data_IF_489570065597
#
_entry.id   IF_489570065597
#
_cell.length_a   1.000
_cell.length_b   1.000
_cell.length_c   1.000
_cell.angle_alpha   90.00
_cell.angle_beta   90.00
_cell.angle_gamma   90.00
#
_symmetry.space_group_name_H-M   'P 1'
#
loop_
_entity.id
_entity.type
_entity.pdbx_description
1 polymer ?
#
# COMPACT_ATOMS: atom_id res chain seq x y z
N UNK A 1 4.76 24.38 0.74
CA UNK A 1 4.89 23.91 -0.48
C UNK A 1 3.54 23.03 -0.99
N UNK A 2 3.21 23.31 -2.64
CA UNK A 2 2.49 22.28 -3.18
C UNK A 2 3.18 21.02 -3.13
N UNK A 3 1.99 19.97 -3.08
CA UNK A 3 2.85 18.39 -3.01
C UNK A 3 2.33 18.14 -4.53
N UNK A 4 3.61 17.62 -5.68
CA UNK A 4 3.20 16.69 -6.84
C UNK A 4 4.08 15.93 -6.74
N UNK A 5 2.66 14.82 -7.07
CA UNK A 5 3.23 13.50 -7.01
C UNK A 5 3.13 12.77 -8.24
N UNK A 6 3.33 13.67 -9.52
CA UNK A 6 3.10 13.23 -10.65
C UNK A 6 4.38 12.20 -11.24
N UNK A 7 4.64 11.52 -11.62
CA UNK A 7 5.24 10.35 -12.15
C UNK A 7 6.08 9.50 -10.80
N UNK A 8 5.49 9.74 -9.95
CA UNK A 8 6.14 8.95 -8.44
C UNK A 8 5.83 7.27 -7.90
N UNK A 9 6.39 6.63 -8.85
CA UNK A 9 5.55 5.50 -8.15
C UNK A 9 5.45 5.58 -6.49
N UNK A 10 4.28 4.00 -6.38
CA UNK A 10 4.05 3.75 -4.78
C UNK A 10 4.36 2.40 -4.58
N UNK A 11 5.52 2.36 -4.03
CA UNK A 11 5.94 1.23 -3.99
C UNK A 11 5.98 0.35 -2.44
N UNK A 12 6.29 1.40 -1.50
CA UNK A 12 6.21 1.14 -0.20
C UNK A 12 5.48 2.92 0.25
N UNK A 13 5.10 3.09 1.41
CA UNK A 13 5.27 4.19 2.47
C UNK A 13 6.24 4.79 2.97
N UNK A 14 7.56 3.85 3.13
CA UNK A 14 8.53 4.29 3.72
C UNK A 14 9.28 5.84 2.36
N UNK A 15 8.52 5.33 0.91
CA UNK A 15 9.16 6.27 0.35
C UNK A 15 8.60 7.92 0.82
N UNK A 16 7.27 7.89 1.29
CA UNK A 16 6.81 9.06 1.66
C UNK A 16 6.95 10.16 2.62
N UNK A 17 7.00 11.10 2.72
CA UNK A 17 6.55 11.95 3.91
C UNK A 17 5.37 12.05 4.13
N UNK A 18 4.99 12.17 5.82
CA UNK A 18 3.73 12.14 6.54
C UNK A 18 2.89 13.00 5.89
N UNK A 19 3.36 14.70 5.21
CA UNK A 19 2.53 15.22 4.13
C UNK A 19 2.17 14.60 3.34
N UNK A 20 3.02 13.74 2.20
CA UNK A 20 2.56 13.28 1.00
C UNK A 20 1.75 12.27 1.30
N UNK A 21 1.98 11.46 2.13
CA UNK A 21 0.96 10.42 2.78
C UNK A 21 -0.74 11.10 3.37
N UNK A 22 -1.14 12.22 4.09
CA UNK A 22 -1.75 13.28 3.99
C UNK A 22 -2.42 13.34 3.33
N UNK A 23 -1.99 13.89 1.90
CA UNK A 23 -2.08 14.50 0.58
C UNK A 23 -3.07 13.54 -0.19
N UNK A 24 -2.38 12.07 -0.35
CA UNK A 24 -3.01 11.12 -0.52
C UNK A 24 -4.40 10.77 -0.13
N UNK A 25 -4.60 10.61 1.41
CA UNK A 25 -5.82 10.39 2.12
C UNK A 25 -6.62 11.10 1.83
N UNK A 26 -6.58 12.85 1.41
CA UNK A 26 -7.35 13.85 1.37
C UNK A 26 -8.08 14.21 -0.43
N UNK A 27 -6.94 13.59 -1.05
CA UNK A 27 -7.60 12.98 -2.31
C UNK A 27 -8.18 11.81 -2.23
N UNK A 28 -8.19 10.67 -1.44
CA UNK A 28 -8.82 9.50 -1.47
C UNK A 28 -10.14 10.30 -0.90
N UNK A 29 -10.32 11.04 0.08
CA UNK A 29 -11.62 11.06 0.55
C UNK A 29 -12.44 12.17 -0.59
N UNK A 30 -11.49 12.94 -1.11
CA UNK A 30 -12.58 13.97 -2.11
C UNK A 30 -12.72 13.26 -3.22
N UNK A 31 -11.99 12.70 -3.88
CA UNK A 31 -12.83 11.52 -5.14
C UNK A 31 -13.99 10.80 -4.97
N UNK A 32 -13.51 9.93 -3.07
CA UNK A 32 -15.02 8.90 -2.59
C UNK A 32 -16.10 9.93 -2.71
N UNK A 33 -16.15 11.56 -2.29
CA UNK A 33 -16.99 11.92 -1.46
C UNK A 33 -17.07 12.70 -3.75
N UNK A 34 -16.96 12.55 -4.18
CA UNK A 34 -17.33 13.25 -5.77
C UNK A 34 -18.21 11.90 -6.43
N UNK A 35 -17.76 10.56 -6.27
CA UNK A 35 -18.38 9.77 -6.60
C UNK A 35 -19.81 9.47 -5.84
N UNK A 36 -20.06 9.74 -4.81
CA UNK A 36 -20.94 9.76 -3.89
C UNK A 36 -21.99 10.67 -4.39
N UNK A 37 -21.85 11.73 -4.72
CA UNK A 37 -22.05 12.59 -5.77
C UNK A 37 -22.59 12.97 -6.76
N UNK A 38 -22.20 11.69 -7.27
CA UNK A 38 -22.46 11.27 -8.72
C UNK A 38 -21.22 12.48 -9.86
N UNK A 39 -20.40 13.00 -9.50
CA UNK A 39 -19.21 13.58 -9.77
C UNK A 39 -18.81 12.93 -10.65
N UNK A 40 -18.67 13.24 -12.34
CA UNK A 40 -17.51 12.52 -12.99
C UNK A 40 -16.67 13.83 -13.19
N UNK A 41 -15.14 13.79 -13.01
CA UNK A 41 -14.26 14.58 -13.48
C UNK A 41 -12.93 13.78 -14.11
N UNK A 42 -13.04 13.06 -15.44
CA UNK A 42 -12.00 12.21 -15.42
C UNK A 42 -11.35 12.37 -15.95
N UNK A 43 -10.31 12.63 -14.62
CA UNK A 43 -8.85 12.84 -14.34
C UNK A 43 -7.78 12.08 -15.11
N UNK A 44 -8.34 10.67 -15.68
CA UNK A 44 -7.10 9.87 -16.60
C UNK A 44 -8.08 9.31 -17.58
N UNK A 45 -8.58 10.71 -18.03
CA UNK A 45 -9.03 10.49 -19.73
C UNK A 45 -7.94 10.19 -20.64
N UNK A 46 -8.17 9.06 -21.35
CA UNK A 46 -6.77 8.96 -22.54
C UNK A 46 -5.62 8.16 -21.77
N UNK A 47 -5.64 7.88 -20.15
CA UNK A 47 -4.36 7.15 -20.23
C UNK A 47 -4.76 5.83 -20.02
N UNK A 48 -3.85 4.48 -20.11
CA UNK A 48 -3.82 3.44 -20.29
C UNK A 48 -3.01 3.00 -19.18
N UNK A 49 -3.53 1.96 -18.19
CA UNK A 49 -2.99 1.52 -17.01
C UNK A 49 -3.28 -0.37 -17.37
N UNK A 50 -1.69 -0.98 -17.18
CA UNK A 50 -1.90 -2.27 -17.18
C UNK A 50 -2.09 -2.62 -15.68
N UNK A 51 -2.88 -3.62 -15.63
CA UNK A 51 -2.52 -4.45 -13.93
C UNK A 51 -2.10 -5.90 -14.12
N UNK A 52 -0.87 -5.89 -13.95
CA UNK A 52 0.11 -7.09 -13.88
C UNK A 52 -0.11 -7.65 -12.44
N UNK A 53 0.07 -8.99 -12.71
CA UNK A 53 -0.54 -10.04 -11.98
C UNK A 53 -0.17 -11.70 -11.66
N UNK A 54 1.34 -11.35 -11.00
CA UNK A 54 1.73 -12.87 -10.84
C UNK A 54 0.86 -13.33 -9.33
N UNK A 55 -0.18 -12.99 -8.69
CA UNK A 55 -0.90 -13.22 -7.48
C UNK A 55 -2.42 -12.91 -7.73
N UNK A 56 -2.97 -14.15 -7.99
CA UNK A 56 -4.24 -13.77 -8.24
C UNK A 56 -5.18 -12.97 -6.82
N UNK A 57 -6.11 -12.22 -7.57
CA UNK A 57 -6.87 -11.25 -6.41
C UNK A 57 -8.08 -10.72 -6.62
N UNK A 58 -9.41 -10.72 -6.27
CA UNK A 58 -11.08 -10.48 -6.59
C UNK A 58 -11.00 -8.94 -6.42
N UNK A 59 -9.96 -8.25 -4.95
CA UNK A 59 -10.75 -7.10 -4.24
C UNK A 59 -9.49 -6.10 -4.99
N UNK A 60 -8.40 -6.69 -4.87
CA UNK A 60 -7.44 -5.69 -6.15
C UNK A 60 -7.42 -5.17 -7.12
N UNK A 61 -7.65 -6.55 -8.18
CA UNK A 61 -8.10 -5.95 -9.24
C UNK A 61 -9.24 -5.26 -9.92
N UNK A 62 -10.33 -5.99 -9.15
CA UNK A 62 -11.79 -4.96 -9.14
C UNK A 62 -12.05 -3.32 -8.71
N UNK A 63 -10.98 -3.41 -7.80
CA UNK A 63 -10.52 -1.89 -7.11
C UNK A 63 -10.12 -0.92 -8.02
N UNK A 64 -8.89 -1.59 -8.69
CA UNK A 64 -7.92 -0.68 -9.87
C UNK A 64 -8.76 -0.71 -11.16
N UNK A 65 -9.31 -1.46 -11.44
CA UNK A 65 -10.08 -1.77 -12.78
C UNK A 65 -11.29 -0.66 -12.52
N UNK A 66 -12.31 -0.69 -11.59
CA UNK A 66 -13.26 0.49 -11.62
C UNK A 66 -13.08 1.59 -11.54
N UNK A 67 -11.86 2.15 -10.39
CA UNK A 67 -11.12 3.37 -10.09
C UNK A 67 -10.74 4.04 -11.40
N UNK A 68 -10.11 3.35 -12.13
CA UNK A 68 -9.36 3.68 -13.46
C UNK A 68 -10.31 4.47 -14.54
N UNK A 69 -11.03 2.98 -14.19
CA UNK A 69 -12.82 3.30 -15.09
C UNK A 69 -13.17 4.32 -15.04
N UNK A 70 -13.37 4.71 -13.80
CA UNK A 70 -14.62 5.66 -13.21
C UNK A 70 -13.93 7.26 -13.56
N UNK A 71 -12.56 7.00 -13.77
CA UNK A 71 -11.60 8.51 -13.72
C UNK A 71 -10.98 8.57 -15.28
N UNK A 72 -11.65 7.75 -16.05
CA UNK A 72 -12.05 7.96 -17.35
C UNK A 72 -10.92 7.13 -18.17
N UNK A 73 -9.87 6.29 -17.18
CA UNK A 73 -9.00 5.70 -17.81
C UNK A 73 -9.59 4.33 -18.36
N UNK A 74 -8.59 3.62 -19.12
CA UNK A 74 -8.76 2.39 -19.74
C UNK A 74 -7.59 0.61 -18.87
N UNK A 75 -7.96 -0.17 -18.62
CA UNK A 75 -7.49 -0.97 -18.10
C UNK A 75 -7.10 -2.19 -18.86
N UNK A 76 -5.96 -2.68 -18.74
CA UNK A 76 -5.64 -3.94 -19.30
C UNK A 76 -4.70 -4.87 -18.43
N UNK A 77 -6.36 -6.36 -18.55
CA UNK A 77 -5.04 -7.17 -17.17
C UNK A 77 -4.48 -7.94 -18.24
N UNK A 78 -3.08 -8.06 -16.73
CA UNK A 78 -2.35 -9.80 -17.52
C UNK A 78 -1.95 -10.35 -16.09
N UNK A 79 -2.49 -11.26 -16.59
CA UNK A 79 -2.08 -12.69 -15.63
C UNK A 79 -0.72 -13.00 -15.65
N UNK A 80 -0.15 -14.03 -14.68
CA UNK A 80 1.19 -14.89 -14.70
C UNK A 80 1.28 -15.88 -16.38
N UNK A 81 -0.48 -16.45 -16.25
CA UNK A 81 -0.93 -16.90 -17.59
C UNK A 81 -0.78 -16.37 -18.94
N UNK A 82 -1.52 -15.63 -18.79
CA UNK A 82 -1.02 -14.55 -20.40
C UNK A 82 0.08 -14.12 -20.35
N UNK A 83 0.94 -13.67 -19.61
CA UNK A 83 2.40 -12.97 -19.95
C UNK A 83 3.54 -13.91 -20.22
N UNK A 84 4.59 -13.38 -20.49
CA UNK A 84 5.83 -13.99 -20.91
C UNK A 84 6.87 -13.47 -19.78
N UNK A 85 6.82 -12.63 -19.40
CA UNK A 85 7.41 -11.98 -18.01
C UNK A 85 8.13 -13.27 -16.80
N UNK A 86 9.51 -13.33 -16.72
CA UNK A 86 9.95 -14.66 -16.00
C UNK A 86 9.97 -15.82 -16.96
N UNK A 87 9.44 -15.92 -17.82
CA UNK A 87 9.54 -17.30 -19.02
C UNK A 87 10.70 -16.77 -20.22
N UNK A 88 10.61 -16.49 -21.20
CA UNK A 88 11.38 -16.07 -22.19
C UNK A 88 11.98 -14.61 -22.07
N UNK A 89 11.06 -13.55 -21.16
CA UNK A 89 12.03 -12.09 -21.63
C UNK A 89 12.14 -11.84 -19.88
N UNK A 90 12.85 -10.84 -19.76
CA UNK A 90 13.81 -10.35 -18.79
C UNK A 90 12.72 -9.34 -17.94
N UNK A 91 12.64 -9.12 -16.68
CA UNK A 91 11.99 -8.53 -16.05
C UNK A 91 12.45 -7.14 -16.96
N UNK A 92 13.30 -6.46 -16.81
CA UNK A 92 14.13 -5.44 -17.40
C UNK A 92 13.02 -5.44 -18.65
N UNK A 93 13.16 -6.39 -19.80
CA UNK A 93 13.10 -6.34 -21.15
C UNK A 93 11.68 -5.84 -20.73
N UNK A 94 10.40 -7.02 -20.17
CA UNK A 94 9.55 -6.69 -20.17
C UNK A 94 8.59 -5.03 -19.49
N UNK A 95 9.55 -4.59 -18.21
CA UNK A 95 8.97 -3.27 -17.97
C UNK A 95 9.00 -2.33 -18.73
N UNK A 96 10.69 -2.35 -20.16
CA UNK A 96 10.46 -1.25 -21.02
C UNK A 96 9.20 -1.49 -22.13
N UNK A 97 9.23 -2.70 -22.17
CA UNK A 97 7.96 -2.86 -23.42
C UNK A 97 6.33 -2.14 -22.72
N UNK A 98 6.23 -2.84 -21.45
CA UNK A 98 5.25 -2.12 -20.81
C UNK A 98 4.81 -0.34 -20.58
N UNK A 99 6.34 -0.12 -20.43
CA UNK A 99 6.28 1.08 -20.11
C UNK A 99 6.20 2.52 -21.62
N UNK A 100 6.41 1.51 -22.60
CA UNK A 100 6.02 1.79 -24.25
C UNK A 100 4.70 2.18 -24.37
N UNK A 101 3.96 0.99 -24.10
CA UNK A 101 2.31 0.69 -24.31
C UNK A 101 1.57 1.58 -23.14
N UNK A 102 2.04 1.61 -21.76
CA UNK A 102 1.10 2.10 -20.65
C UNK A 102 1.59 3.09 -20.10
N UNK A 103 0.45 4.24 -19.37
CA UNK A 103 1.18 4.89 -18.82
C UNK A 103 1.26 4.88 -17.59
N UNK A 104 0.87 3.68 -17.00
CA UNK A 104 1.03 3.52 -15.42
C UNK A 104 0.97 1.87 -15.47
N UNK A 105 1.58 1.21 -14.41
CA UNK A 105 1.76 -0.04 -14.19
C UNK A 105 1.27 -0.25 -12.70
N UNK A 106 0.29 -1.42 -12.74
CA UNK A 106 -0.41 -1.95 -10.97
C UNK A 106 0.09 -3.10 -11.06
N UNK A 107 1.45 -3.85 -10.14
CA UNK A 107 1.71 -5.18 -9.89
C UNK A 107 1.46 -5.34 -8.76
N UNK A 108 0.89 -6.95 -8.59
CA UNK A 108 0.81 -7.78 -7.91
C UNK A 108 1.09 -9.26 -7.92
N UNK A 109 2.91 -9.08 -6.71
CA UNK A 109 2.71 -10.54 -7.17
C UNK A 109 3.84 -10.89 -5.42
N UNK A 110 4.76 -11.50 -5.75
CA UNK A 110 5.74 -11.84 -4.62
C UNK A 110 6.32 -11.23 -3.98
N UNK A 111 7.39 -10.90 -5.03
CA UNK A 111 8.66 -9.92 -4.40
C UNK A 111 8.67 -9.17 -4.58
N UNK A 112 9.44 -8.24 -3.63
CA UNK A 112 9.49 -6.52 -3.63
C UNK A 112 10.04 -6.50 -4.30
N UNK A 113 11.84 -7.21 -4.92
CA UNK A 113 12.38 -6.67 -5.75
C UNK A 113 12.15 -6.33 -7.39
N UNK A 114 10.57 -7.31 -7.69
CA UNK A 114 9.84 -6.95 -9.12
C UNK A 114 9.30 -5.59 -9.07
N UNK A 115 8.81 -5.34 -7.93
CA UNK A 115 7.86 -3.99 -8.21
C UNK A 115 9.07 -2.78 -8.31
N UNK A 116 9.83 -3.14 -7.62
CA UNK A 116 11.16 -2.08 -7.58
C UNK A 116 11.78 -2.18 -9.02
N UNK A 117 12.02 -3.06 -9.77
CA UNK A 117 12.75 -3.17 -10.60
C UNK A 117 11.97 -2.75 -11.60
N UNK A 118 10.52 -3.07 -11.90
CA UNK A 118 9.39 -2.70 -12.57
C UNK A 118 9.33 -0.76 -12.36
N UNK A 119 9.72 -0.29 -11.60
CA UNK A 119 9.71 0.88 -11.23
C UNK A 119 11.13 1.60 -11.85
N UNK A 120 11.78 1.14 -12.01
CA UNK A 120 13.52 1.24 -11.87
C UNK A 120 13.29 1.49 -13.77
N UNK A 121 12.93 0.58 -14.72
CA UNK A 121 12.97 0.16 -16.33
C UNK A 121 11.55 0.39 -17.11
N UNK A 122 10.49 0.44 -16.25
CA UNK A 122 9.19 1.08 -17.17
C UNK A 122 9.74 2.42 -17.16
N UNK A 123 9.46 3.38 -16.99
CA UNK A 123 9.97 4.86 -17.16
C UNK A 123 8.01 5.41 -17.18
N UNK A 124 7.60 5.31 -16.48
CA UNK A 124 6.06 5.23 -16.43
C UNK A 124 5.51 4.85 -14.54
N UNK A 125 4.97 5.33 -14.05
CA UNK A 125 4.34 4.78 -12.80
C UNK A 125 4.36 3.42 -12.56
N UNK A 126 4.46 3.10 -11.25
CA UNK A 126 4.21 2.01 -10.58
C UNK A 126 3.74 1.67 -9.35
N UNK A 127 3.03 1.43 -9.20
CA UNK A 127 1.91 0.95 -7.61
C UNK A 127 2.27 -0.52 -7.49
N UNK A 128 2.45 -0.60 -5.98
CA UNK A 128 2.14 -1.90 -5.62
C UNK A 128 1.22 -2.33 -4.97
N UNK A 129 -0.01 -3.03 -5.90
CA UNK A 129 -0.78 -3.97 -5.20
C UNK A 129 -0.77 -4.92 -4.00
N UNK A 130 0.43 -5.41 -4.40
CA UNK A 130 0.78 -6.31 -2.98
C UNK A 130 1.93 -7.23 -3.39
N UNK A 131 3.10 -6.94 -1.94
CA UNK A 131 4.26 -8.14 -2.31
C UNK A 131 4.24 -8.66 -1.16
N UNK A 132 5.37 -9.74 -0.80
CA UNK A 132 5.08 -10.11 0.39
C UNK A 132 5.92 -9.10 1.78
N UNK A 133 6.34 -8.47 1.03
CA UNK A 133 7.15 -7.46 2.36
C UNK A 133 6.37 -6.50 2.31
N UNK A 134 5.03 -6.11 1.41
CA UNK A 134 4.43 -4.94 1.92
C UNK A 134 3.35 -4.80 0.87
N UNK A 135 2.24 -4.19 1.80
CA UNK A 135 0.92 -3.47 0.87
C UNK A 135 0.42 -2.02 0.96
N UNK A 136 0.70 -1.33 0.74
CA UNK A 136 1.09 0.35 1.10
C UNK A 136 -0.41 0.77 0.37
N UNK A 137 -0.97 0.02 -0.62
CA UNK A 137 -2.24 0.46 -1.01
C UNK A 137 -3.38 0.02 0.05
N UNK A 138 -3.43 -1.45 0.82
CA UNK A 138 -4.58 -1.68 1.67
C UNK A 138 -4.11 -0.12 2.79
N UNK A 139 -3.24 -0.27 3.50
CA UNK A 139 -2.68 1.05 4.43
C UNK A 139 -3.53 2.40 4.45
N UNK A 140 -3.47 2.48 3.24
CA UNK A 140 -4.36 4.19 2.59
C UNK A 140 -5.64 3.56 3.01
N UNK A 141 -5.86 3.07 2.26
CA UNK A 141 -7.60 2.28 2.64
C UNK A 141 -8.42 2.12 4.01
N UNK A 142 -7.03 1.23 5.06
CA UNK A 142 -7.36 1.16 5.89
C UNK A 142 -7.37 2.76 6.99
N UNK A 143 -6.54 3.46 6.64
CA UNK A 143 -6.28 4.89 7.06
C UNK A 143 -7.64 5.65 6.91
N UNK A 144 -8.03 5.83 5.63
CA UNK A 144 -9.73 6.53 5.71
C UNK A 144 -10.49 5.58 6.18
N UNK A 145 -10.47 3.96 6.22
CA UNK A 145 -11.82 3.40 6.65
C UNK A 145 -11.65 4.21 8.68
N UNK A 146 -10.39 4.45 8.97
CA UNK A 146 -10.04 4.56 10.50
C UNK A 146 -10.78 6.14 10.49
N UNK A 147 -10.16 6.78 9.64
CA UNK A 147 -11.43 8.13 9.77
C UNK A 147 -12.49 8.49 9.62
N UNK A 148 -13.05 7.57 8.82
CA UNK A 148 -14.03 7.60 8.70
C UNK A 148 -15.44 7.43 9.99
N UNK A 149 -14.84 6.41 10.49
CA UNK A 149 -15.74 5.99 11.75
C UNK A 149 -15.19 6.04 12.77
N UNK A 150 -13.98 6.19 13.06
CA UNK A 150 -13.36 6.36 14.53
C UNK A 150 -14.02 8.25 15.04
N UNK A 151 -13.39 8.87 14.61
CA UNK A 151 -13.73 9.93 14.95
C UNK A 151 -12.71 11.01 15.71
N UNK A 152 -11.67 10.22 15.56
CA UNK A 152 -10.27 10.81 16.00
C UNK A 152 -9.10 11.13 14.96
N UNK A 153 -8.20 12.13 15.23
CA UNK A 153 -7.11 11.95 14.57
C UNK A 153 -5.88 10.93 14.18
N UNK A 154 -5.52 10.50 13.47
CA UNK A 154 -4.82 9.21 13.36
C UNK A 154 -3.31 8.84 14.56
N UNK A 155 -3.27 10.08 14.76
CA UNK A 155 -2.06 10.30 15.98
C UNK A 155 -2.62 10.05 17.30
N UNK A 156 -3.63 9.91 17.59
CA UNK A 156 -4.74 9.81 18.67
C UNK A 156 -5.40 8.01 18.33
N UNK A 157 -4.68 7.45 17.47
CA UNK A 157 -5.50 6.46 17.08
C UNK A 157 -4.67 5.02 17.54
N UNK A 158 -4.90 3.87 18.48
CA UNK A 158 -3.91 3.00 18.83
C UNK A 158 -4.56 1.80 17.73
N UNK A 159 -3.47 1.34 16.96
CA UNK A 159 -3.93 -0.05 15.63
C UNK A 159 -3.13 -1.36 16.36
N UNK A 160 -4.56 -2.64 16.68
CA UNK A 160 -3.47 -3.74 16.91
C UNK A 160 -3.73 -4.70 16.10
N UNK A 161 -2.29 -5.21 15.32
CA UNK A 161 -2.58 -6.13 14.32
C UNK A 161 -2.28 -7.65 15.65
N UNK A 162 -2.69 -8.34 16.03
CA UNK A 162 -2.97 -9.57 16.15
C UNK A 162 -2.70 -10.95 15.43
N UNK A 163 -1.57 -11.74 15.49
CA UNK A 163 -1.27 -13.08 14.34
C UNK A 163 0.49 -12.87 14.52
N UNK A 164 0.37 -13.58 13.31
CA UNK A 164 1.98 -13.53 12.94
C UNK A 164 2.60 -12.17 12.76
N UNK A 165 3.40 -11.89 13.41
CA UNK A 165 3.91 -10.56 13.38
C UNK A 165 5.20 -10.33 12.28
N UNK A 166 5.32 -11.31 11.00
CA UNK A 166 6.35 -11.21 10.38
C UNK A 166 5.48 -11.13 8.65
N UNK A 167 3.98 -10.84 8.87
CA UNK A 167 3.22 -10.49 7.74
C UNK A 167 3.56 -9.66 7.06
N UNK A 168 3.40 -9.65 6.00
CA UNK A 168 3.62 -8.05 5.29
C UNK A 168 2.57 -7.22 5.73
N UNK A 169 1.31 -7.44 6.29
CA UNK A 169 0.65 -6.27 6.51
C UNK A 169 0.60 -5.89 8.16
N UNK A 170 1.92 -6.69 9.13
CA UNK A 170 2.13 -6.44 9.78
C UNK A 170 3.17 -5.12 9.31
N UNK A 171 4.50 -5.44 8.59
CA UNK A 171 5.06 -4.22 8.52
C UNK A 171 5.04 -3.55 7.71
N UNK A 172 3.90 -3.62 6.80
CA UNK A 172 3.15 -2.25 6.36
C UNK A 172 2.47 -1.07 6.58
N UNK A 173 1.82 -1.89 7.90
CA UNK A 173 1.14 -1.09 9.62
C UNK A 173 2.25 -0.68 9.97
N UNK A 174 3.22 -1.32 10.33
CA UNK A 174 4.18 -0.50 11.17
C UNK A 174 4.82 1.05 10.51
N UNK A 175 5.19 0.57 8.94
CA UNK A 175 5.51 1.61 8.55
C UNK A 175 4.45 2.91 8.34
N UNK A 176 3.49 2.60 8.00
CA UNK A 176 2.48 3.33 8.27
C UNK A 176 1.79 4.19 9.47
N UNK A 177 1.97 3.30 10.52
CA UNK A 177 2.04 4.34 11.94
C UNK A 177 2.82 5.15 12.15
N UNK A 178 4.36 4.65 11.82
CA UNK A 178 5.05 5.26 12.20
C UNK A 178 5.12 7.21 11.56
N UNK A 179 4.79 6.71 10.30
CA UNK A 179 4.85 7.92 9.25
C UNK A 179 3.84 9.14 9.54
N UNK A 180 2.67 8.47 10.37
CA UNK A 180 1.42 9.13 10.30
C UNK A 180 1.01 9.43 12.15
N UNK A 181 2.49 9.12 13.06
CA UNK A 181 2.84 9.35 14.28
C UNK A 181 1.33 8.55 15.58
N UNK A 182 0.78 7.41 14.53
CA UNK A 182 0.57 6.89 15.38
C UNK A 182 0.91 5.63 16.19
N UNK A 183 -0.05 5.05 17.24
CA UNK A 183 0.32 3.91 18.34
C UNK A 183 -0.02 2.58 17.58
N UNK A 184 0.75 1.76 17.42
CA UNK A 184 0.59 0.58 16.38
C UNK A 184 1.20 -0.63 17.48
N UNK A 185 0.56 -1.75 17.91
CA UNK A 185 1.12 -3.05 18.12
C UNK A 185 0.72 -3.98 17.36
N UNK A 186 2.03 -4.78 17.36
CA UNK A 186 2.09 -5.88 17.06
C UNK A 186 1.97 -7.04 18.02
N UNK A 187 0.60 -7.64 18.01
CA UNK A 187 0.63 -8.44 18.62
C UNK A 187 0.60 -10.20 18.17
N UNK A 188 1.55 -10.64 18.50
CA UNK A 188 1.86 -12.31 18.94
C UNK A 188 3.46 -12.63 19.15
N UNK A 189 3.62 -14.35 19.18
CA UNK A 189 4.49 -14.89 19.78
C UNK A 189 5.85 -14.46 19.52
N UNK A 190 6.64 -14.38 20.91
CA UNK A 190 7.85 -13.56 20.88
C UNK A 190 8.85 -14.62 20.13
N UNK A 191 8.77 -15.80 19.52
CA UNK A 191 9.33 -16.79 18.88
C UNK A 191 9.37 -15.92 17.48
N UNK A 192 8.04 -15.89 16.79
CA UNK A 192 8.09 -14.92 15.70
C UNK A 192 8.73 -13.36 15.49
N UNK A 193 8.18 -12.73 16.52
CA UNK A 193 8.89 -11.37 16.98
C UNK A 193 10.67 -11.16 16.77
N UNK A 194 11.44 -12.42 17.12
CA UNK A 194 12.83 -12.31 17.18
C UNK A 194 12.91 -12.80 15.05
N UNK A 195 11.93 -13.06 15.32
CA UNK A 195 12.65 -13.90 13.09
C UNK A 195 12.09 -12.33 11.86
N UNK A 196 11.43 -11.23 12.88
CA UNK A 196 11.24 -10.60 11.81
C UNK A 196 12.60 -9.59 11.32
N UNK A 197 12.46 -8.99 10.65
CA UNK A 197 13.42 -7.86 9.73
C UNK A 197 13.99 -7.03 10.65
N UNK A 198 15.17 -7.44 11.17
CA UNK A 198 15.11 -6.20 12.76
C UNK A 198 16.06 -5.27 11.90
N UNK A 199 16.38 -4.69 10.46
CA UNK A 199 16.55 -3.63 9.91
C UNK A 199 15.62 -2.85 9.85
N UNK A 200 14.31 -3.16 9.08
CA UNK A 200 13.60 -2.57 8.78
C UNK A 200 12.54 -2.23 10.34
N UNK A 201 12.87 -3.25 11.42
CA UNK A 201 11.90 -2.66 12.30
C UNK A 201 12.77 -1.51 13.09
N UNK A 202 14.32 -1.61 13.35
CA UNK A 202 15.01 -0.38 13.22
C UNK A 202 14.45 1.11 13.03
N UNK A 203 14.77 0.91 11.87
CA UNK A 203 14.27 2.08 10.86
C UNK A 203 13.00 2.77 11.21
N UNK A 204 11.88 1.49 11.00
CA UNK A 204 10.41 2.41 11.75
C UNK A 204 10.28 3.16 12.82
N UNK A 205 11.38 2.03 13.66
CA UNK A 205 11.36 2.41 15.40
C UNK A 205 11.70 4.11 15.24
N UNK A 206 12.66 4.06 14.71
CA UNK A 206 12.93 5.80 14.58
C UNK A 206 12.14 6.81 14.14
N UNK A 207 11.84 6.53 12.99
CA UNK A 207 10.43 6.68 12.14
C UNK A 207 9.33 7.23 13.33
N UNK A 208 8.98 6.29 13.71
CA UNK A 208 7.66 6.64 14.72
C UNK A 208 8.09 7.75 15.65
N UNK A 209 9.45 7.50 16.34
CA UNK A 209 10.00 8.56 17.41
C UNK A 209 9.93 10.10 16.59
N UNK A 210 10.67 9.70 15.38
CA UNK A 210 10.54 11.51 14.63
C UNK A 210 9.13 11.99 14.24
N UNK A 211 7.80 11.23 14.42
CA UNK A 211 6.93 11.55 13.99
C UNK A 211 5.77 11.70 14.95
N UNK A 212 6.27 11.45 16.70
CA UNK A 212 5.76 11.21 17.75
C UNK A 212 4.54 10.06 17.91
N UNK A 213 5.32 8.96 16.71
CA UNK A 213 4.20 7.71 17.32
C UNK A 213 5.08 6.85 18.19
N UNK A 214 4.51 5.66 18.14
CA UNK A 214 4.84 4.74 19.39
C UNK A 214 4.61 3.32 18.38
N UNK A 215 5.83 2.62 18.44
CA UNK A 215 4.87 0.67 17.62
C UNK A 215 6.66 0.20 19.15
N UNK A 216 5.16 -0.68 18.91
CA UNK A 216 5.71 -1.93 20.08
C UNK A 216 5.22 -3.10 19.48
N UNK A 217 6.53 -4.16 19.41
CA UNK A 217 6.03 -6.02 19.52
C UNK A 217 6.01 -6.72 20.61
N UNK A 218 4.77 -7.14 21.05
CA UNK A 218 4.56 -7.53 22.40
C UNK A 218 3.81 -9.32 22.25
N UNK A 219 3.64 -10.24 22.90
CA UNK A 219 3.00 -11.14 23.28
C UNK A 219 1.71 -10.62 24.66
N UNK A 220 1.87 -9.43 25.25
CA UNK A 220 1.29 -9.30 26.03
C UNK A 220 -0.06 -8.89 25.48
N UNK A 221 -1.23 -9.51 26.04
CA UNK A 221 -2.71 -9.62 25.59
C UNK A 221 -3.24 -8.25 26.20
N UNK A 222 -2.72 -7.28 27.32
CA UNK A 222 -3.22 -6.49 27.90
C UNK A 222 -3.27 -4.90 26.80
N UNK A 223 -2.53 -6.05 26.26
CA UNK A 223 -2.06 -4.43 24.66
C UNK A 223 -3.67 -4.28 23.75
N UNK A 224 -4.59 -4.84 24.08
CA UNK A 224 -6.18 -5.22 24.00
C UNK A 224 -6.42 -3.93 24.15
N UNK A 225 -6.60 -3.61 25.24
CA UNK A 225 -7.26 -2.51 25.87
C UNK A 225 -7.16 -1.27 25.26
N UNK A 226 -7.95 -0.65 25.05
CA UNK A 226 -8.31 1.02 24.84
C UNK A 226 -7.75 0.86 22.99
N UNK A 227 -8.38 -0.16 22.41
CA UNK A 227 -8.05 0.09 21.26
C UNK A 227 -8.40 0.44 20.26
N UNK A 228 -8.04 1.55 19.12
CA UNK A 228 -9.20 2.37 18.04
C UNK A 228 -9.51 1.45 17.57
N UNK A 229 -8.40 0.72 16.44
CA UNK A 229 -9.06 -0.16 15.38
C UNK A 229 -8.14 -1.43 15.45
N UNK A 230 -8.48 -2.66 15.09
CA UNK A 230 -7.70 -4.39 15.04
C UNK A 230 -8.03 -4.89 13.66
N UNK A 231 -6.44 -5.05 12.96
CA UNK A 231 -6.76 -5.53 12.29
C UNK A 231 -6.41 -6.75 12.03
N UNK A 232 -7.47 -7.82 12.15
CA UNK A 232 -7.19 -9.53 12.21
C UNK A 232 -6.76 -9.58 10.27
N UNK A 233 -6.12 -10.55 10.26
CA UNK A 233 -5.76 -11.38 9.03
C UNK A 233 -6.69 -11.94 8.72
N UNK A 234 -7.49 -12.26 7.54
CA UNK A 234 -8.41 -13.05 6.85
C UNK A 234 -7.22 -14.22 6.68
N UNK A 235 -6.82 -14.95 6.68
CA UNK A 235 -6.40 -16.34 6.21
C UNK A 235 -7.45 -16.32 4.44
N UNK A 236 -6.33 -15.75 3.26
CA UNK A 236 -7.25 -15.91 1.86
C UNK A 236 -6.52 -17.20 1.73
#
# INVERSE_FOLDING_TARGET
>A
MAINLKGRSFLTLEDFTPAEIRYLLDLGHDLKAKRRAGICDPTLQGKHIVLLFEKTSTRTRCSFEVAATQEGGHVTYLDAGSSQMGKKESLEDTAKVLGRFFDGIEYRGYDQKVVEDLAKYAGVPVWNGLTDADHPTQILADMMTIEEHCHKPLNQVKVVFPGDVRNNMCYAWMIGAAKMGMHFVGLGPQELAKEMDGTLVKRVFATARENGGLIEITDDMNSLKAVSYTHLTAHE
#
